data_IF_528864097255
#
_entry.id   IF_528864097255
#
_cell.length_a   1.000
_cell.length_b   1.000
_cell.length_c   1.000
_cell.angle_alpha   90.00
_cell.angle_beta   90.00
_cell.angle_gamma   90.00
#
_symmetry.space_group_name_H-M   'P 1'
#
loop_
_entity.id
_entity.type
_entity.pdbx_description
1 polymer ?
#
# COMPACT_ATOMS: atom_id res chain seq x y z
N UNK A 1 -19.71 28.69 22.09
CA UNK A 1 -18.20 27.97 22.21
C UNK A 1 -16.67 28.67 22.19
N UNK A 2 -15.83 28.26 22.48
CA UNK A 2 -14.18 28.62 22.76
C UNK A 2 -13.44 28.45 21.11
N UNK A 3 -12.37 28.76 20.91
CA UNK A 3 -11.71 29.40 19.99
C UNK A 3 -10.98 27.90 19.34
N UNK A 4 -10.77 26.83 20.36
CA UNK A 4 -10.67 25.57 19.94
C UNK A 4 -11.57 24.81 19.31
N UNK A 5 -13.25 24.86 20.40
CA UNK A 5 -14.23 24.06 19.41
C UNK A 5 -14.24 25.18 18.47
N UNK A 6 -14.80 26.18 18.25
CA UNK A 6 -14.84 26.45 16.82
C UNK A 6 -13.81 25.99 15.40
N UNK A 7 -11.95 25.81 15.80
CA UNK A 7 -11.53 25.14 14.86
C UNK A 7 -11.82 23.94 14.57
N UNK A 8 -12.16 23.20 15.60
CA UNK A 8 -12.94 21.61 15.42
C UNK A 8 -13.88 21.63 14.37
N UNK A 9 -14.97 22.99 14.57
CA UNK A 9 -16.25 22.38 14.16
C UNK A 9 -16.34 23.43 12.58
N UNK A 10 -15.44 24.35 12.23
CA UNK A 10 -15.61 25.20 11.40
C UNK A 10 -15.69 24.81 9.65
N UNK A 11 -15.26 23.55 9.65
CA UNK A 11 -14.81 23.18 8.11
C UNK A 11 -16.29 22.49 7.88
N UNK A 12 -17.09 22.51 9.15
CA UNK A 12 -19.02 21.71 8.79
C UNK A 12 -19.65 22.93 7.69
N UNK A 13 -18.85 24.24 8.30
CA UNK A 13 -19.47 25.28 7.55
C UNK A 13 -19.72 25.28 6.44
N UNK A 14 -18.69 24.57 4.92
CA UNK A 14 -18.96 24.37 3.90
C UNK A 14 -19.67 23.07 3.25
N UNK A 15 -20.19 22.39 4.31
CA UNK A 15 -21.27 21.30 4.38
C UNK A 15 -22.26 21.66 4.17
N UNK A 16 -23.05 21.44 2.85
CA UNK A 16 -24.71 21.37 2.68
C UNK A 16 -25.23 21.00 3.58
N UNK A 17 -25.01 20.09 4.50
CA UNK A 17 -25.97 19.49 5.42
C UNK A 17 -25.99 19.58 6.88
N UNK A 18 -25.24 20.78 7.03
CA UNK A 18 -24.67 21.39 8.19
C UNK A 18 -26.22 21.41 9.18
N UNK A 19 -26.30 21.29 10.51
CA UNK A 19 -27.28 21.70 11.56
C UNK A 19 -27.33 22.99 11.84
N UNK A 20 -28.50 23.39 11.87
CA UNK A 20 -28.17 25.03 11.86
C UNK A 20 -27.55 25.64 13.63
N UNK A 21 -27.51 25.17 14.15
CA UNK A 21 -27.66 25.40 15.79
C UNK A 21 -25.67 25.58 15.61
N UNK A 22 -25.29 24.72 15.27
CA UNK A 22 -23.80 24.50 14.66
C UNK A 22 -23.27 25.76 13.82
N UNK A 23 -23.97 25.75 12.60
CA UNK A 23 -24.07 26.95 12.15
C UNK A 23 -24.05 28.58 12.74
N UNK A 24 -25.09 28.60 13.73
CA UNK A 24 -25.69 29.43 14.34
C UNK A 24 -24.46 30.07 15.34
N UNK A 25 -23.78 29.29 16.51
CA UNK A 25 -22.92 29.25 17.25
C UNK A 25 -20.91 29.64 16.61
N UNK A 26 -20.89 28.87 15.23
CA UNK A 26 -19.87 29.43 15.11
C UNK A 26 -20.13 31.17 14.44
N UNK A 27 -20.68 31.44 13.41
CA UNK A 27 -21.16 32.74 13.20
C UNK A 27 -21.41 33.51 14.48
N UNK A 28 -22.03 33.40 15.56
CA UNK A 28 -21.59 34.67 16.93
C UNK A 28 -20.14 33.96 17.31
N UNK A 29 -19.62 33.17 17.10
CA UNK A 29 -18.21 33.16 17.82
C UNK A 29 -17.27 33.73 16.92
N UNK A 30 -17.25 34.21 15.21
CA UNK A 30 -16.73 34.90 14.68
C UNK A 30 -16.93 36.54 14.70
N UNK A 31 -18.14 37.20 15.21
CA UNK A 31 -18.52 37.82 15.25
C UNK A 31 -17.40 38.48 16.38
N UNK A 32 -17.28 37.83 17.57
CA UNK A 32 -16.51 37.96 18.45
C UNK A 32 -14.85 37.71 18.72
N UNK A 33 -14.69 36.57 17.63
CA UNK A 33 -13.02 36.50 17.51
C UNK A 33 -12.54 36.86 16.38
N UNK A 34 -11.63 38.13 16.13
CA UNK A 34 -11.12 38.55 14.92
C UNK A 34 -9.99 37.48 14.26
N UNK A 35 -9.44 36.69 15.34
CA UNK A 35 -8.54 35.82 14.86
C UNK A 35 -9.11 33.93 14.03
N UNK A 36 -9.99 34.19 14.48
CA UNK A 36 -11.06 33.29 14.57
C UNK A 36 -12.06 33.37 13.40
N UNK A 37 -12.38 34.41 12.87
CA UNK A 37 -12.84 34.97 11.34
C UNK A 37 -11.39 35.25 10.52
N UNK A 38 -10.39 35.26 10.41
CA UNK A 38 -9.67 35.59 9.26
C UNK A 38 -9.46 34.15 8.96
N UNK A 39 -9.03 32.87 10.41
CA UNK A 39 -8.98 31.55 9.93
C UNK A 39 -9.95 30.95 9.20
N UNK A 40 -11.40 31.59 9.16
CA UNK A 40 -12.21 31.11 8.17
C UNK A 40 -12.05 31.71 7.20
N UNK A 41 -11.93 32.75 7.18
CA UNK A 41 -11.81 33.60 5.84
C UNK A 41 -10.80 32.89 4.98
N UNK A 42 -9.15 32.76 4.99
CA UNK A 42 -8.47 31.93 4.63
C UNK A 42 -8.69 30.87 4.45
N UNK A 43 -9.79 29.98 5.33
CA UNK A 43 -10.34 28.27 4.86
C UNK A 43 -11.53 28.79 3.63
N UNK A 44 -12.20 29.52 3.85
CA UNK A 44 -13.05 29.70 3.07
C UNK A 44 -12.51 30.58 1.18
N UNK A 45 -11.72 31.00 1.52
CA UNK A 45 -10.83 31.25 -0.08
C UNK A 45 -10.41 29.91 -0.23
N UNK A 46 -9.52 29.21 0.58
CA UNK A 46 -9.07 27.79 -0.16
C UNK A 46 -10.25 27.05 -0.67
N UNK A 47 -10.97 27.17 -0.02
CA UNK A 47 -12.22 26.17 -0.43
C UNK A 47 -13.11 26.81 -1.40
N UNK A 48 -13.25 27.65 -2.31
CA UNK A 48 -13.35 29.16 -3.19
C UNK A 48 -12.64 28.48 -4.35
N UNK A 49 -11.38 28.56 -4.09
CA UNK A 49 -10.62 28.29 -5.19
C UNK A 49 -10.43 26.84 -5.94
N UNK A 50 -11.38 25.81 -5.32
CA UNK A 50 -11.08 24.37 -5.21
C UNK A 50 -12.29 23.93 -5.93
N UNK A 51 -13.36 25.08 -6.41
CA UNK A 51 -14.66 25.23 -7.28
C UNK A 51 -14.10 24.66 -8.58
N UNK A 52 -14.27 23.80 -9.26
CA UNK A 52 -14.38 23.98 -11.27
C UNK A 52 -15.21 24.97 -11.48
N UNK A 53 -14.25 25.93 -12.27
CA UNK A 53 -14.73 26.91 -13.68
C UNK A 53 -14.69 25.79 -14.95
N UNK A 54 -15.88 25.63 -15.31
CA UNK A 54 -16.04 25.21 -16.98
C UNK A 54 -15.02 25.77 -18.13
N UNK A 55 -14.22 25.27 -18.50
CA UNK A 55 -13.76 25.19 -19.91
C UNK A 55 -13.00 23.89 -20.52
N UNK A 56 -13.57 23.99 -22.08
CA UNK A 56 -13.75 23.07 -22.97
C UNK A 56 -12.71 22.37 -23.26
N UNK A 57 -12.97 20.66 -24.27
CA UNK A 57 -11.90 19.77 -24.81
C UNK A 57 -11.14 20.37 -25.79
N UNK A 58 -10.08 19.37 -26.34
CA UNK A 58 -9.74 18.67 -27.81
C UNK A 58 -7.84 18.48 -27.97
N UNK A 59 -8.44 17.53 -28.61
CA UNK A 59 -7.70 15.85 -28.17
C UNK A 59 -6.75 15.45 -28.63
N UNK A 60 -6.14 14.05 -28.41
CA UNK A 60 -4.89 13.72 -29.00
C UNK A 60 -4.56 13.03 -29.98
N UNK A 61 -3.34 12.22 -30.14
CA UNK A 61 -2.75 11.53 -31.63
C UNK A 61 -1.97 10.79 -30.85
N UNK A 62 -2.03 8.96 -30.82
CA UNK A 62 -1.75 7.64 -30.67
C UNK A 62 -0.62 6.93 -31.49
N UNK A 63 0.42 6.28 -31.48
CA UNK A 63 0.85 5.00 -32.20
C UNK A 63 1.69 4.21 -31.27
N UNK A 64 1.53 3.33 -31.91
CA UNK A 64 1.60 1.77 -31.05
C UNK A 64 3.04 0.92 -30.71
N UNK A 65 2.12 -0.12 -29.77
CA UNK A 65 3.10 -1.28 -28.90
C UNK A 65 3.61 -2.42 -30.00
N UNK A 66 4.97 -3.24 -29.38
CA UNK A 66 4.98 -4.41 -30.00
C UNK A 66 5.69 -5.23 -28.42
N UNK A 67 5.01 -6.82 -28.87
CA UNK A 67 5.08 -7.54 -27.56
C UNK A 67 6.54 -8.50 -27.39
N UNK A 68 6.84 -8.75 -26.14
CA UNK A 68 8.08 -10.03 -25.78
C UNK A 68 7.23 -10.68 -24.51
N UNK A 69 6.93 -12.17 -25.18
CA UNK A 69 7.29 -13.37 -23.95
C UNK A 69 8.18 -13.90 -23.20
N UNK A 70 7.97 -13.94 -21.74
CA UNK A 70 8.73 -15.00 -21.22
C UNK A 70 8.38 -16.01 -19.87
N UNK A 71 9.06 -16.70 -19.75
CA UNK A 71 8.78 -17.96 -19.77
C UNK A 71 9.00 -18.16 -17.92
N UNK A 72 8.44 -18.66 -17.19
CA UNK A 72 8.22 -18.63 -15.67
C UNK A 72 8.88 -19.24 -15.13
N UNK A 73 9.89 -19.70 -14.03
CA UNK A 73 10.62 -21.16 -13.53
C UNK A 73 9.70 -20.93 -11.83
N UNK A 74 9.24 -21.71 -11.03
CA UNK A 74 8.42 -21.55 -9.44
C UNK A 74 9.85 -21.36 -8.61
N UNK A 75 10.39 -20.37 -7.55
CA UNK A 75 11.18 -20.48 -7.14
C UNK A 75 10.21 -20.40 -5.41
N UNK A 76 10.78 -21.61 -4.61
CA UNK A 76 10.37 -21.64 -2.90
C UNK A 76 11.26 -20.61 -2.45
N UNK A 77 10.25 -19.32 -2.48
CA UNK A 77 11.36 -18.42 -1.53
C UNK A 77 10.68 -18.12 -0.37
N UNK A 78 11.52 -18.24 1.08
CA UNK A 78 10.71 -17.79 1.83
C UNK A 78 10.51 -16.18 1.99
N UNK A 79 9.26 -16.27 1.67
CA UNK A 79 9.32 -14.23 1.44
C UNK A 79 9.45 -13.84 2.57
N UNK A 80 9.66 -12.60 2.82
CA UNK A 80 10.06 -11.37 3.63
C UNK A 80 8.38 -10.23 3.01
N UNK A 81 7.91 -10.88 3.66
CA UNK A 81 7.18 -9.40 3.53
C UNK A 81 7.41 -8.45 4.74
N UNK A 82 8.15 -7.39 4.21
CA UNK A 82 8.46 -6.30 5.11
C UNK A 82 8.07 -5.16 4.53
N UNK A 83 6.86 -5.23 5.49
CA UNK A 83 6.20 -3.43 5.07
C UNK A 83 4.90 -3.96 6.00
N UNK A 84 4.88 -4.31 7.29
CA UNK A 84 3.84 -3.90 8.25
C UNK A 84 4.54 -2.80 8.77
N UNK A 85 5.15 -1.77 7.73
CA UNK A 85 6.00 -0.76 8.91
C UNK A 85 5.17 0.38 9.74
N UNK A 86 5.65 0.57 11.05
CA UNK A 86 4.87 0.79 12.26
C UNK A 86 3.76 0.40 12.57
N UNK A 87 4.32 -0.45 13.64
CA UNK A 87 3.61 -0.54 15.28
C UNK A 87 1.98 -0.61 14.41
N UNK A 88 1.18 -1.59 14.37
CA UNK A 88 -0.60 -1.95 14.94
C UNK A 88 -1.13 -0.43 14.33
N UNK A 89 -1.69 -0.31 13.09
CA UNK A 89 -2.68 0.32 12.76
C UNK A 89 -3.88 0.89 14.22
N UNK A 90 -4.44 -0.77 14.21
CA UNK A 90 -4.78 -0.62 15.76
C UNK A 90 -5.23 0.72 16.77
N UNK A 91 -3.58 1.33 17.24
CA UNK A 91 -3.60 1.93 17.93
C UNK A 91 -3.20 3.19 17.56
N UNK A 92 -3.39 3.73 16.43
CA UNK A 92 -3.12 4.65 15.86
C UNK A 92 -4.04 6.17 15.74
N UNK A 93 -5.43 5.10 15.65
CA UNK A 93 -7.00 5.81 15.44
C UNK A 93 -7.32 5.59 17.06
N UNK A 94 -6.86 4.73 18.25
CA UNK A 94 -7.14 4.82 19.13
C UNK A 94 -6.63 6.48 19.94
N UNK A 95 -7.29 7.01 20.53
CA UNK A 95 -7.07 8.43 21.23
C UNK A 95 -5.98 8.46 22.41
N UNK A 96 -4.80 7.24 22.11
CA UNK A 96 -3.61 7.26 23.24
C UNK A 96 -2.57 8.81 22.35
N UNK A 97 -3.20 9.77 23.25
CA UNK A 97 -2.12 10.99 22.95
C UNK A 97 -0.52 10.67 22.95
N UNK A 98 0.28 9.85 22.60
CA UNK A 98 1.52 9.70 22.18
C UNK A 98 2.67 11.08 22.27
N UNK A 99 2.62 11.39 23.77
CA UNK A 99 3.93 12.90 23.92
C UNK A 99 4.65 12.76 22.97
N UNK A 100 5.13 13.29 22.56
CA UNK A 100 6.41 13.53 21.61
C UNK A 100 7.46 13.76 22.01
N UNK A 101 8.22 12.76 21.89
CA UNK A 101 9.57 12.60 22.39
C UNK A 101 10.59 13.80 21.90
N UNK A 102 11.85 14.43 22.56
CA UNK A 102 12.88 15.25 21.64
C UNK A 102 13.91 14.16 20.53
N UNK A 103 13.59 13.25 20.87
CA UNK A 103 14.20 11.84 19.55
C UNK A 103 13.16 12.17 18.21
N UNK A 104 12.03 12.27 18.63
CA UNK A 104 10.91 11.94 17.73
C UNK A 104 11.14 13.66 16.86
N UNK A 105 11.17 14.81 17.55
CA UNK A 105 11.57 15.97 16.99
C UNK A 105 12.42 16.29 16.06
N UNK A 106 14.00 15.08 15.96
CA UNK A 106 14.67 15.45 15.19
C UNK A 106 14.36 15.23 13.22
N UNK A 107 13.10 14.21 13.57
CA UNK A 107 12.16 14.50 12.29
C UNK A 107 11.62 15.65 11.27
N UNK A 108 10.99 16.64 12.42
CA UNK A 108 9.96 17.60 12.47
C UNK A 108 10.40 18.22 11.07
N UNK A 109 11.76 19.02 10.97
CA UNK A 109 12.34 19.84 10.06
C UNK A 109 12.15 19.26 8.87
N UNK A 110 12.91 17.88 8.78
CA UNK A 110 12.63 17.14 7.60
C UNK A 110 11.13 16.89 6.98
N UNK A 111 10.62 16.38 7.57
CA UNK A 111 9.08 15.82 7.35
C UNK A 111 8.43 17.76 6.62
N UNK A 112 8.39 18.71 6.97
CA UNK A 112 8.09 19.88 6.78
C UNK A 112 9.08 20.47 5.37
N UNK A 113 9.82 19.90 5.48
CA UNK A 113 10.86 20.31 3.94
C UNK A 113 10.35 19.43 3.00
N UNK A 114 9.83 18.54 2.85
CA UNK A 114 9.21 17.46 1.68
C UNK A 114 7.59 17.34 1.57
N UNK A 115 6.66 18.03 2.52
CA UNK A 115 5.55 18.05 2.29
C UNK A 115 5.24 18.70 1.60
N UNK A 116 5.42 20.15 1.65
CA UNK A 116 5.32 21.04 0.13
C UNK A 116 5.47 20.74 -1.37
N UNK A 117 6.18 19.80 -1.06
CA UNK A 117 6.94 19.96 -3.32
C UNK A 117 5.35 19.39 -4.07
N UNK A 118 5.81 20.66 -5.21
CA UNK A 118 4.73 20.06 -6.17
C UNK A 118 5.18 18.72 -6.85
N UNK A 119 6.07 18.46 -7.16
CA UNK A 119 6.43 17.63 -7.83
C UNK A 119 7.80 16.60 -7.90
N UNK A 120 7.83 15.56 -7.57
CA UNK A 120 8.79 14.39 -7.63
C UNK A 120 9.31 13.60 -8.62
N UNK A 121 10.43 12.64 -9.15
CA UNK A 121 10.44 11.82 -9.57
C UNK A 121 11.97 11.00 -8.98
N UNK A 122 12.04 9.55 -8.76
CA UNK A 122 12.94 9.19 -8.47
C UNK A 122 12.55 7.04 -8.62
N UNK A 123 13.98 6.75 -8.71
CA UNK A 123 14.04 5.36 -9.09
C UNK A 123 14.41 4.69 -7.54
N UNK A 124 13.50 3.37 -7.51
CA UNK A 124 13.94 2.43 -6.35
C UNK A 124 14.25 1.52 -6.44
N UNK A 125 15.33 0.94 -6.57
CA UNK A 125 15.77 -0.55 -6.28
C UNK A 125 15.28 -1.44 -4.90
N UNK A 126 14.50 -2.34 -5.51
CA UNK A 126 13.94 -3.06 -4.27
C UNK A 126 14.27 -4.49 -4.61
N UNK A 127 14.81 -5.31 -3.38
CA UNK A 127 14.68 -6.83 -3.76
C UNK A 127 13.05 -7.23 -3.54
N UNK A 128 12.81 -7.55 -5.08
CA UNK A 128 11.43 -8.20 -5.32
C UNK A 128 11.34 -8.89 -6.86
N UNK A 129 10.10 -8.77 -7.55
CA UNK A 129 9.85 -9.68 -8.66
C UNK A 129 9.30 -8.14 -9.48
N UNK A 130 9.19 -8.66 -11.26
CA UNK A 130 8.42 -7.56 -11.66
C UNK A 130 6.96 -7.48 -11.52
N UNK A 131 6.54 -8.94 -11.06
CA UNK A 131 4.86 -8.84 -11.46
C UNK A 131 4.32 -9.04 -10.10
N UNK A 132 4.91 -9.42 -8.98
CA UNK A 132 4.47 -9.17 -7.85
C UNK A 132 3.73 -7.78 -7.09
N UNK A 133 3.00 -7.30 -6.18
CA UNK A 133 2.76 -6.36 -5.36
C UNK A 133 3.90 -5.38 -5.06
N UNK A 134 3.82 -4.32 -5.19
CA UNK A 134 4.54 -3.65 -4.62
C UNK A 134 5.60 -3.56 -3.62
N UNK A 135 4.10 -4.08 -2.54
CA UNK A 135 4.83 -4.37 -1.12
C UNK A 135 5.13 -5.40 -1.13
N UNK A 136 5.72 -6.52 -1.72
CA UNK A 136 6.54 -7.97 -1.66
C UNK A 136 7.48 -7.70 -2.23
N UNK A 137 8.76 -8.06 -0.79
CA UNK A 137 9.91 -8.11 -1.22
C UNK A 137 10.66 -9.57 -0.79
N UNK A 138 11.49 -9.76 -1.33
CA UNK A 138 12.58 -11.01 -0.68
C UNK A 138 14.07 -10.33 -0.92
N UNK A 139 14.77 -10.75 0.56
CA UNK A 139 16.03 -10.48 0.91
C UNK A 139 16.67 -11.27 -0.08
N UNK A 140 16.74 -12.26 -0.53
CA UNK A 140 17.31 -13.02 -1.57
C UNK A 140 16.80 -12.74 -2.87
N UNK A 141 16.08 -12.32 -3.53
CA UNK A 141 15.53 -11.68 -4.88
C UNK A 141 17.03 -10.73 -5.15
N UNK A 142 17.27 -10.34 -6.46
CA UNK A 142 17.60 -9.58 -6.98
C UNK A 142 17.30 -8.17 -7.12
N UNK A 143 17.64 -6.57 -7.16
CA UNK A 143 17.14 -5.46 -7.33
C UNK A 143 16.72 -5.64 -8.71
N UNK A 144 15.21 -5.06 -8.53
CA UNK A 144 13.97 -4.24 -9.58
C UNK A 144 14.07 -3.26 -9.20
N UNK A 145 14.29 -2.50 -10.56
CA UNK A 145 14.10 -0.97 -10.84
C UNK A 145 12.34 -0.67 -10.65
N UNK A 146 12.08 0.41 -9.42
CA UNK A 146 10.62 0.60 -9.84
C UNK A 146 10.98 1.98 -9.99
N UNK A 147 10.59 2.99 -11.14
CA UNK A 147 10.14 4.37 -10.97
C UNK A 147 8.73 4.66 -10.71
N UNK A 148 9.04 5.71 -10.08
CA UNK A 148 7.98 6.69 -9.94
C UNK A 148 8.16 8.28 -9.80
N UNK A 149 6.54 8.59 -10.42
CA UNK A 149 6.99 9.54 -10.84
C UNK A 149 5.00 10.25 -9.41
N UNK A 150 5.62 11.35 -9.09
CA UNK A 150 4.29 12.15 -8.46
C UNK A 150 4.32 13.52 -8.92
N UNK A 151 3.03 14.14 -9.03
CA UNK A 151 2.70 15.66 -9.23
C UNK A 151 1.35 15.86 -8.49
N UNK A 152 1.57 16.81 -7.78
CA UNK A 152 0.42 17.80 -7.13
C UNK A 152 0.04 18.72 -8.42
N UNK A 153 -0.83 18.83 -8.46
CA UNK A 153 -1.74 20.25 -9.15
C UNK A 153 -2.85 20.59 -9.21
N UNK A 154 -3.46 21.60 -8.59
CA UNK A 154 -4.81 21.46 -8.81
C UNK A 154 -5.50 21.48 -7.13
N UNK A 155 -4.95 21.56 -6.43
CA UNK A 155 -5.24 19.92 -5.15
C UNK A 155 -5.57 18.53 -5.61
N UNK A 156 -4.75 18.24 -6.86
CA UNK A 156 -4.97 17.01 -6.85
C UNK A 156 -4.11 16.13 -7.07
N UNK A 157 -3.77 15.03 -6.72
CA UNK A 157 -2.19 14.34 -6.75
C UNK A 157 -2.99 13.37 -7.54
N UNK A 158 -1.52 13.53 -8.60
CA UNK A 158 -1.35 12.24 -9.89
C UNK A 158 -0.22 11.65 -9.37
N UNK A 159 0.17 10.06 -9.98
CA UNK A 159 1.28 9.43 -9.35
C UNK A 159 1.35 8.05 -10.92
N UNK A 160 2.72 8.14 -10.89
CA UNK A 160 2.62 6.52 -11.36
C UNK A 160 4.03 5.63 -11.14
N UNK A 161 3.78 4.76 -10.95
CA UNK A 161 4.76 3.74 -10.05
C UNK A 161 4.82 2.64 -10.71
N UNK A 162 5.99 2.27 -11.29
CA UNK A 162 6.25 1.58 -13.05
C UNK A 162 7.51 0.30 -11.83
N UNK A 163 7.35 -0.85 -12.22
CA UNK A 163 8.22 -1.88 -12.13
C UNK A 163 8.69 -2.30 -13.57
N UNK A 164 10.08 -2.37 -13.70
CA UNK A 164 10.68 -2.06 -14.28
C UNK A 164 10.35 -4.06 -15.19
N UNK A 165 9.93 -3.88 -16.71
CA UNK A 165 9.28 -4.86 -17.21
C UNK A 165 7.78 -5.74 -16.52
N UNK A 166 7.45 -4.97 -15.54
CA UNK A 166 6.39 -6.15 -14.43
C UNK A 166 5.17 -4.64 -14.73
N UNK A 167 4.95 -5.17 -13.41
CA UNK A 167 3.81 -4.09 -12.97
C UNK A 167 3.48 -2.66 -12.85
N UNK A 168 2.85 -2.25 -12.93
CA UNK A 168 2.13 -0.62 -13.01
C UNK A 168 1.40 -0.15 -12.62
N UNK A 169 1.05 0.72 -11.43
CA UNK A 169 -0.21 1.73 -11.20
C UNK A 169 -0.17 3.39 -11.21
N UNK A 170 -1.10 3.82 -11.78
CA UNK A 170 -1.46 4.73 -12.33
C UNK A 170 -2.42 5.08 -11.44
N UNK A 171 -2.24 6.41 -11.01
CA UNK A 171 -3.30 7.20 -10.24
C UNK A 171 -4.11 8.24 -11.08
N UNK A 172 -5.22 8.77 -11.55
CA UNK A 172 -5.41 9.59 -12.22
C UNK A 172 -5.68 10.85 -11.49
N UNK A 173 -5.83 11.08 -10.21
CA UNK A 173 -6.89 12.07 -9.59
C UNK A 173 -8.23 11.72 -8.88
N UNK A 174 -8.88 10.65 -9.89
CA UNK A 174 -10.37 10.08 -9.39
C UNK A 174 -9.88 8.29 -9.07
N UNK A 175 -9.24 7.76 -9.71
CA UNK A 175 -9.54 6.43 -10.07
C UNK A 175 -7.73 5.81 -10.12
N UNK A 176 -7.81 4.51 -9.60
CA UNK A 176 -6.21 3.57 -9.88
C UNK A 176 -6.61 2.73 -10.62
N UNK A 177 -5.41 2.94 -11.36
CA UNK A 177 -5.51 1.77 -12.43
C UNK A 177 -4.18 1.13 -12.24
N UNK A 178 -4.39 -0.49 -12.16
CA UNK A 178 -3.07 -1.30 -11.91
C UNK A 178 -3.09 -2.20 -13.39
N UNK A 179 -2.21 -2.97 -13.99
CA UNK A 179 -1.86 -3.86 -14.69
C UNK A 179 -0.73 -4.78 -14.60
N UNK A 180 -0.55 -5.56 -15.53
CA UNK A 180 0.53 -6.87 -15.11
C UNK A 180 0.25 -6.65 -17.07
N UNK A 181 1.40 -6.49 -17.69
CA UNK A 181 1.77 -6.33 -18.89
C UNK A 181 1.18 -8.28 -19.98
N UNK A 182 0.50 -7.94 -20.64
CA UNK A 182 -0.38 -9.43 -20.84
C UNK A 182 -0.74 -10.56 -19.97
N UNK A 183 -1.16 -9.72 -18.79
CA UNK A 183 -1.66 -11.11 -17.43
C UNK A 183 -3.26 -10.10 -17.35
N UNK A 184 -2.97 -8.82 -16.79
CA UNK A 184 -4.23 -8.19 -15.44
C UNK A 184 -4.32 -6.36 -15.86
N UNK A 185 -5.52 -6.52 -16.36
CA UNK A 185 -5.71 -4.97 -15.95
C UNK A 185 -7.14 -4.68 -15.26
N UNK A 186 -6.55 -4.42 -14.05
CA UNK A 186 -8.09 -3.59 -13.31
C UNK A 186 -7.78 -2.31 -13.13
N UNK A 187 -9.04 -1.77 -12.92
CA UNK A 187 -9.42 -0.42 -12.35
C UNK A 187 -10.05 -0.19 -10.77
N UNK A 188 -9.80 1.05 -10.09
CA UNK A 188 -10.60 0.75 -9.17
C UNK A 188 -10.47 2.08 -8.07
N UNK A 189 -11.48 2.29 -7.28
CA UNK A 189 -11.70 3.70 -6.80
C UNK A 189 -10.06 4.10 -6.13
N UNK A 190 -10.23 5.19 -5.41
CA UNK A 190 -9.25 5.55 -4.59
C UNK A 190 -8.75 4.98 -3.64
N UNK A 191 -9.31 4.21 -3.53
CA UNK A 191 -9.26 3.12 -1.95
C UNK A 191 -9.05 1.83 -2.38
N UNK A 192 -8.72 1.73 -3.65
CA UNK A 192 -8.72 0.40 -4.63
C UNK A 192 -7.03 -0.07 -3.98
N UNK A 193 -6.35 0.59 -3.05
CA UNK A 193 -4.89 0.13 -2.37
C UNK A 193 -3.94 -1.04 -3.38
N UNK A 194 -3.60 -0.77 -4.31
CA UNK A 194 -2.92 -1.11 -5.08
C UNK A 194 -1.93 -1.32 -4.78
N UNK A 195 -1.36 -0.12 -4.41
CA UNK A 195 0.16 -0.26 -3.79
C UNK A 195 0.23 -0.71 -2.15
N UNK A 196 -0.71 -1.13 -1.39
CA UNK A 196 -0.56 -1.40 0.04
C UNK A 196 0.20 0.11 0.78
N UNK A 197 1.24 -0.94 1.28
CA UNK A 197 2.01 -0.01 2.03
C UNK A 197 3.39 0.60 1.68
N UNK A 198 3.40 0.23 0.06
CA UNK A 198 4.18 1.01 -0.72
C UNK A 198 4.04 2.22 -0.91
N UNK A 199 2.56 2.58 -0.66
CA UNK A 199 2.13 4.22 -1.12
C UNK A 199 2.86 5.12 0.31
N UNK A 200 3.66 4.70 1.06
CA UNK A 200 4.21 5.60 2.36
C UNK A 200 5.55 5.86 1.37
N UNK A 201 5.77 4.68 0.76
CA UNK A 201 7.44 5.44 0.15
C UNK A 201 7.33 6.69 -1.15
N UNK A 202 5.77 6.44 -1.69
CA UNK A 202 5.67 7.75 -2.65
C UNK A 202 5.65 9.01 -2.06
N UNK A 203 4.88 8.95 -0.41
CA UNK A 203 4.80 10.48 0.08
C UNK A 203 6.36 10.25 0.91
N UNK A 204 7.20 11.06 0.58
CA UNK A 204 8.58 11.22 1.56
C UNK A 204 7.82 11.31 2.91
N UNK A 205 7.23 12.64 3.18
CA UNK A 205 6.62 13.22 4.43
C UNK A 205 6.13 12.20 5.30
N UNK A 206 5.29 10.73 4.73
CA UNK A 206 4.56 10.02 4.93
C UNK A 206 5.72 8.76 6.15
N UNK A 207 6.33 8.38 4.86
CA UNK A 207 7.28 7.38 5.38
C UNK A 207 8.38 8.23 6.54
N UNK A 208 8.35 9.92 6.62
CA UNK A 208 8.96 9.83 8.01
C UNK A 208 8.23 10.21 8.75
N UNK A 209 7.30 10.72 9.07
CA UNK A 209 6.01 10.97 10.05
C UNK A 209 6.01 9.61 10.33
N UNK A 210 6.00 8.75 9.53
CA UNK A 210 5.50 7.36 10.65
C UNK A 210 7.27 6.81 11.15
N UNK A 211 8.36 7.26 10.74
CA UNK A 211 9.34 6.71 11.32
C UNK A 211 9.19 7.63 12.83
N UNK A 212 9.25 8.35 12.82
CA UNK A 212 8.65 9.71 14.03
C UNK A 212 7.77 8.94 14.51
N UNK A 213 6.45 8.36 14.38
CA UNK A 213 5.55 8.07 15.00
C UNK A 213 6.33 6.49 16.25
N UNK A 214 7.07 5.78 15.40
CA UNK A 214 7.82 4.64 16.01
C UNK A 214 9.03 4.97 17.13
N UNK A 215 9.68 6.00 16.91
CA UNK A 215 10.29 6.20 17.95
C UNK A 215 9.57 6.89 19.08
N UNK A 216 8.09 7.93 19.10
CA UNK A 216 7.62 8.06 20.04
C UNK A 216 6.91 7.14 20.80
N UNK A 217 6.45 5.71 20.00
CA UNK A 217 5.84 4.61 20.44
C UNK A 217 6.37 3.85 21.48
N UNK A 218 8.11 3.69 20.78
CA UNK A 218 8.62 2.99 21.64
C UNK A 218 10.05 3.03 22.28
N UNK A 219 10.64 3.00 23.03
CA UNK A 219 11.68 3.32 24.06
C UNK A 219 12.63 2.49 22.95
N UNK A 220 12.87 0.95 22.24
CA UNK A 220 13.50 0.32 22.25
C UNK A 220 13.50 0.92 20.43
N UNK A 221 13.22 1.87 19.90
CA UNK A 221 13.43 2.00 18.79
C UNK A 221 14.39 3.26 18.55
N UNK A 222 15.36 3.28 17.82
CA UNK A 222 16.30 4.98 17.94
C UNK A 222 16.19 5.56 16.69
N UNK A 223 16.98 6.91 16.83
CA UNK A 223 17.41 7.58 15.70
C UNK A 223 19.11 7.99 15.88
N UNK A 224 19.84 7.85 15.28
CA UNK A 224 20.93 8.37 15.33
C UNK A 224 20.90 9.56 14.52
N UNK A 225 21.66 10.76 14.60
CA UNK A 225 21.95 11.94 13.69
C UNK A 225 22.99 12.56 13.31
N UNK A 226 23.62 11.73 12.20
CA UNK A 226 24.74 12.26 11.75
C UNK A 226 25.13 13.27 10.37
N UNK A 227 26.10 14.17 10.32
CA UNK A 227 26.11 15.15 9.59
C UNK A 227 27.55 15.63 8.74
N UNK A 228 27.50 15.57 7.75
CA UNK A 228 28.84 15.95 7.18
C UNK A 228 28.67 17.72 6.71
N UNK A 229 29.46 18.20 5.77
CA UNK A 229 29.57 19.56 5.33
C UNK A 229 28.03 19.93 4.60
N UNK A 230 27.79 18.97 3.58
CA UNK A 230 26.89 19.60 2.49
C UNK A 230 24.66 18.71 3.12
N UNK A 231 25.44 17.36 3.49
CA UNK A 231 24.52 16.81 4.62
C UNK A 231 24.19 16.34 5.86
N UNK A 232 22.80 16.08 6.36
CA UNK A 232 22.16 15.52 7.20
C UNK A 232 21.40 14.56 7.34
N UNK A 233 22.09 12.70 7.77
CA UNK A 233 21.82 11.61 7.69
C UNK A 233 20.98 11.37 8.97
N UNK A 234 19.75 10.88 8.77
CA UNK A 234 19.19 10.03 10.04
C UNK A 234 19.09 8.71 9.85
N UNK A 235 19.84 8.23 10.65
CA UNK A 235 19.30 6.92 10.73
C UNK A 235 18.63 6.09 11.84
N UNK A 236 17.46 5.33 11.43
CA UNK A 236 16.33 5.06 12.20
C UNK A 236 16.18 3.27 12.85
N UNK A 237 16.52 3.27 13.74
CA UNK A 237 16.49 1.53 13.86
C UNK A 237 15.09 1.17 15.01
N UNK A 238 14.32 -0.29 14.41
CA UNK A 238 13.65 -0.30 14.90
C UNK A 238 13.67 -1.87 14.68
N UNK A 239 12.14 -2.39 15.29
CA UNK A 239 11.63 -4.13 15.36
C UNK A 239 10.24 -3.85 14.22
N UNK A 240 10.48 -4.76 13.51
CA UNK A 240 9.25 -4.73 12.83
C UNK A 240 8.56 -6.58 13.03
N UNK A 241 7.64 -7.24 12.34
CA UNK A 241 7.23 -8.17 12.00
C UNK A 241 8.01 -8.72 11.17
N UNK A 242 9.00 -10.36 11.92
CA UNK A 242 9.14 -11.43 10.62
C UNK A 242 7.81 -11.45 9.53
N UNK A 243 8.03 -11.95 8.28
CA UNK A 243 7.13 -12.46 7.84
C UNK A 243 7.37 -13.88 7.43
N UNK A 244 8.02 -14.56 7.97
CA UNK A 244 8.44 -15.68 8.25
C UNK A 244 7.05 -16.90 8.22
N UNK A 245 6.70 -17.29 7.13
CA UNK A 245 5.46 -18.04 7.36
C UNK A 245 5.71 -19.25 7.68
N UNK A 246 7.14 -19.90 7.25
CA UNK A 246 7.46 -21.14 8.39
C UNK A 246 7.69 -21.00 9.79
N UNK A 247 7.94 -19.79 10.46
CA UNK A 247 7.93 -19.51 11.78
C UNK A 247 6.33 -19.04 12.17
N UNK A 248 5.81 -19.11 11.47
CA UNK A 248 4.38 -18.93 11.88
C UNK A 248 3.73 -20.41 11.82
N UNK A 249 4.13 -21.18 10.66
CA UNK A 249 2.92 -22.57 10.41
C UNK A 249 4.13 -23.37 12.00
N UNK A 250 5.05 -23.21 11.97
CA UNK A 250 5.58 -24.32 13.61
C UNK A 250 5.45 -23.35 14.83
N UNK A 251 5.66 -22.67 15.57
CA UNK A 251 5.41 -21.69 16.08
C UNK A 251 4.04 -21.31 16.75
N UNK A 252 3.36 -20.82 15.71
CA UNK A 252 1.37 -19.93 15.88
C UNK A 252 2.34 -18.16 15.83
N UNK A 253 3.42 -18.76 15.63
CA UNK A 253 3.67 -16.31 15.60
C UNK A 253 5.03 -16.42 14.19
N UNK A 254 4.99 -15.00 14.11
CA UNK A 254 5.85 -14.44 13.64
C UNK A 254 6.88 -13.77 14.50
N UNK A 255 8.14 -14.15 14.02
CA UNK A 255 9.12 -13.73 14.97
C UNK A 255 9.39 -11.73 14.67
N UNK A 256 10.14 -11.42 15.26
CA UNK A 256 10.45 -9.90 15.08
C UNK A 256 11.52 -10.04 14.25
N UNK A 257 11.78 -8.88 13.76
CA UNK A 257 13.37 -8.42 12.67
C UNK A 257 13.23 -7.26 13.17
N UNK A 258 14.64 -6.75 13.05
CA UNK A 258 15.54 -5.14 13.40
C UNK A 258 15.52 -5.10 11.96
N UNK A 259 15.28 -3.70 11.98
CA UNK A 259 15.40 -2.95 11.01
C UNK A 259 15.62 -1.47 11.24
N UNK A 260 16.89 -1.48 9.67
CA UNK A 260 17.62 0.09 9.81
C UNK A 260 17.06 0.40 8.66
N UNK A 261 16.67 1.94 9.02
CA UNK A 261 16.76 3.14 7.69
C UNK A 261 17.25 4.46 7.88
N UNK A 262 18.75 4.82 6.36
CA UNK A 262 18.97 5.79 6.42
C UNK A 262 18.35 6.63 5.78
N UNK A 263 18.40 7.70 6.12
CA UNK A 263 17.49 9.04 5.24
C UNK A 263 18.78 10.22 4.98
N UNK A 264 18.80 10.20 4.23
CA UNK A 264 20.11 11.38 4.07
C UNK A 264 19.16 12.61 3.04
N UNK A 265 19.31 14.13 3.84
CA UNK A 265 18.64 15.12 3.19
C UNK A 265 20.21 15.89 2.99
N UNK A 266 19.46 16.84 2.22
CA UNK A 266 20.51 17.91 2.01
C UNK A 266 20.54 19.06 2.49
N UNK A 267 21.00 19.94 3.04
CA UNK A 267 21.38 20.88 4.05
C UNK A 267 20.79 22.30 3.23
N UNK A 268 21.05 22.50 2.12
CA UNK A 268 20.75 23.65 1.44
C UNK A 268 19.43 24.34 1.14
N UNK A 269 18.37 22.84 1.29
CA UNK A 269 16.85 22.69 1.35
C UNK A 269 16.45 22.22 1.80
N UNK A 270 16.88 21.12 2.52
CA UNK A 270 16.24 20.61 3.88
C UNK A 270 15.73 19.04 2.83
N UNK A 271 15.93 18.99 1.90
CA UNK A 271 15.09 17.65 1.23
C UNK A 271 15.56 16.18 1.26
N UNK A 272 15.02 15.23 1.10
CA UNK A 272 15.64 14.07 1.25
C UNK A 272 16.20 13.90 -0.04
N UNK A 273 17.12 13.34 -0.34
CA UNK A 273 17.57 12.66 -1.13
C UNK A 273 17.96 11.19 -2.02
N UNK A 274 18.30 10.25 -0.68
CA UNK A 274 18.89 9.12 -0.48
C UNK A 274 17.86 8.24 0.73
N UNK A 275 17.64 7.26 0.46
CA UNK A 275 17.08 6.25 1.09
C UNK A 275 17.65 5.39 0.84
N UNK A 276 17.97 4.28 2.44
CA UNK A 276 18.25 3.29 2.01
C UNK A 276 16.97 2.11 3.47
N UNK A 277 17.13 0.81 3.06
CA UNK A 277 16.74 0.23 3.99
C UNK A 277 17.11 -1.16 4.34
N UNK A 278 17.44 -1.30 5.71
CA UNK A 278 18.13 -2.40 5.64
C UNK A 278 16.68 -3.68 6.83
N UNK A 279 16.76 -4.61 6.39
CA UNK A 279 16.59 -6.03 7.30
C UNK A 279 18.03 -6.46 8.16
N UNK A 280 17.68 -6.46 9.04
CA UNK A 280 18.67 -7.31 10.29
C UNK A 280 18.25 -8.54 10.83
N UNK A 281 19.15 -9.62 10.36
CA UNK A 281 18.77 -10.79 10.79
C UNK A 281 20.32 -11.77 10.86
N UNK A 282 20.03 -11.97 12.70
CA UNK A 282 21.28 -12.48 13.48
C UNK A 282 23.00 -11.70 12.98
N UNK A 283 22.80 -9.97 13.39
CA UNK A 283 23.83 -9.45 13.08
C UNK A 283 23.76 -9.00 12.12
N UNK A 284 23.42 -9.67 10.53
CA UNK A 284 23.38 -9.92 9.20
C UNK A 284 22.65 -8.59 8.67
N UNK A 285 23.26 -7.38 8.14
CA UNK A 285 22.20 -6.49 7.45
C UNK A 285 22.49 -6.92 6.34
N UNK A 286 20.99 -7.32 5.42
CA UNK A 286 20.14 -7.39 4.17
C UNK A 286 19.76 -6.03 3.60
N UNK A 287 20.37 -5.41 2.63
CA UNK A 287 19.84 -4.04 2.14
C UNK A 287 18.73 -4.62 1.07
N UNK A 288 17.56 -4.01 1.86
CA UNK A 288 16.15 -4.70 0.80
C UNK A 288 16.22 -3.24 0.07
N UNK A 289 16.20 -2.49 -0.02
CA UNK A 289 15.56 -1.01 -0.73
C UNK A 289 16.48 0.04 -0.75
N UNK A 290 16.80 0.63 -2.24
CA UNK A 290 17.60 2.13 -1.51
C UNK A 290 17.15 2.75 -2.61
N UNK A 291 17.39 4.16 -2.78
CA UNK A 291 16.96 5.28 -3.37
C UNK A 291 18.14 6.07 -3.25
N UNK A 292 18.75 6.11 -4.46
CA UNK A 292 20.26 7.14 -4.88
C UNK A 292 19.84 8.71 -5.11
N UNK A 293 18.61 8.64 -5.46
CA UNK A 293 18.43 10.13 -5.99
C UNK A 293 16.69 10.81 -6.10
N UNK A 294 16.37 11.05 -5.05
CA UNK A 294 14.63 11.96 -5.69
C UNK A 294 14.89 13.26 -6.05
N UNK A 295 14.82 13.23 -7.33
CA UNK A 295 14.43 14.73 -8.15
C UNK A 295 13.48 15.46 -7.66
N UNK A 296 13.53 16.41 -6.96
CA UNK A 296 12.30 17.64 -6.46
C UNK A 296 12.00 18.70 -7.51
N UNK A 297 10.85 19.04 -7.28
CA UNK A 297 10.20 20.08 -8.48
C UNK A 297 10.52 19.90 -10.08
N UNK A 298 10.55 18.85 -10.48
CA UNK A 298 10.59 18.32 -11.88
C UNK A 298 9.42 18.87 -12.84
N UNK A 299 9.64 19.38 -13.68
CA UNK A 299 8.44 19.61 -14.47
C UNK A 299 7.98 18.66 -15.06
N UNK A 300 7.00 17.96 -15.18
CA UNK A 300 6.17 16.67 -15.34
C UNK A 300 4.94 16.82 -16.23
N UNK A 301 4.77 16.34 -17.00
CA UNK A 301 3.40 16.19 -18.05
C UNK A 301 2.67 15.22 -17.15
N UNK A 302 1.05 16.07 -16.71
CA UNK A 302 0.03 15.54 -16.35
C UNK A 302 -0.52 14.17 -17.08
N UNK A 303 -0.27 14.94 -18.72
CA UNK A 303 -1.00 13.68 -19.37
C UNK A 303 0.24 12.29 -19.44
N UNK A 304 1.38 12.54 -19.96
CA UNK A 304 2.25 10.99 -19.87
C UNK A 304 2.59 10.68 -18.10
N UNK A 305 2.50 11.47 -17.04
CA UNK A 305 2.28 10.84 -15.79
C UNK A 305 1.01 9.37 -16.06
N UNK A 306 0.12 10.48 -16.16
CA UNK A 306 -1.53 9.48 -16.59
C UNK A 306 -1.63 8.43 -17.36
N UNK A 307 -0.56 8.40 -18.51
CA UNK A 307 -0.75 7.57 -19.29
C UNK A 307 -1.07 5.68 -19.26
N UNK A 308 -2.27 5.61 -19.66
CA UNK A 308 -2.67 3.97 -19.52
C UNK A 308 -3.03 3.50 -20.79
N UNK A 309 -2.91 2.20 -20.93
CA UNK A 309 -3.06 1.53 -22.20
C UNK A 309 -4.77 1.13 -22.88
N UNK A 310 -4.72 1.40 -24.15
CA UNK A 310 -5.87 1.36 -24.69
C UNK A 310 -6.56 0.20 -24.68
N UNK A 311 -7.21 -0.50 -23.48
CA UNK A 311 -7.95 -1.95 -23.44
C UNK A 311 -8.74 -1.75 -22.57
N UNK A 312 -9.68 -3.33 -22.19
CA UNK A 312 -10.88 -3.50 -21.61
C UNK A 312 -10.13 -3.68 -20.14
N UNK A 313 -10.84 -2.79 -19.10
CA UNK A 313 -10.13 -2.90 -17.82
C UNK A 313 -11.54 -3.19 -17.09
N UNK A 314 -11.19 -3.92 -15.75
CA UNK A 314 -12.17 -4.87 -14.74
C UNK A 314 -12.47 -3.73 -14.07
N UNK A 315 -13.62 -3.49 -13.67
CA UNK A 315 -13.36 -2.72 -12.43
C UNK A 315 -13.40 -3.84 -10.82
N UNK A 316 -12.95 -3.52 -9.72
CA UNK A 316 -13.13 -4.21 -8.93
C UNK A 316 -14.09 -4.01 -7.77
N UNK A 317 -14.50 -2.83 -8.17
CA UNK A 317 -16.12 -2.72 -7.62
C UNK A 317 -17.52 -4.23 -8.06
N UNK A 318 -17.42 -3.80 -9.15
CA UNK A 318 -18.09 -5.00 -9.96
C UNK A 318 -17.78 -6.63 -9.50
N UNK A 319 -16.49 -6.84 -9.63
CA UNK A 319 -16.18 -8.30 -9.22
C UNK A 319 -16.86 -8.91 -7.94
N UNK A 320 -17.06 -8.10 -7.31
CA UNK A 320 -18.01 -8.83 -5.68
C UNK A 320 -19.25 -8.99 -6.11
N UNK A 321 -19.76 -8.33 -7.60
CA UNK A 321 -21.22 -8.11 -7.55
C UNK A 321 -22.13 -9.23 -7.51
N UNK A 322 -22.06 -10.30 -8.15
CA UNK A 322 -22.97 -11.00 -8.58
C UNK A 322 -22.11 -12.84 -7.81
N UNK A 323 -23.16 -12.73 -6.62
CA UNK A 323 -23.74 -14.07 -6.08
C UNK A 323 -24.60 -14.60 -5.87
N UNK A 324 -25.27 -15.57 -5.90
CA UNK A 324 -26.94 -15.81 -5.29
C UNK A 324 -27.17 -15.60 -4.06
N UNK A 325 -28.33 -15.34 -3.53
CA UNK A 325 -28.45 -15.26 -1.81
C UNK A 325 -28.08 -16.83 -1.33
N UNK A 326 -28.94 -17.57 -1.81
CA UNK A 326 -28.55 -18.89 -0.99
C UNK A 326 -27.01 -19.82 -0.82
N UNK A 327 -26.23 -19.18 -2.54
CA UNK A 327 -24.94 -19.44 -2.05
C UNK A 327 -23.78 -18.61 -1.80
N UNK A 328 -24.20 -17.05 -1.49
CA UNK A 328 -23.63 -15.82 -0.49
C UNK A 328 -24.23 -16.47 1.07
N UNK A 329 -25.18 -16.65 1.86
CA UNK A 329 -24.84 -17.04 3.12
C UNK A 329 -24.09 -18.93 2.98
N UNK A 330 -23.83 -19.48 2.31
CA UNK A 330 -23.45 -20.39 2.68
C UNK A 330 -21.54 -20.17 2.63
N UNK A 331 -20.87 -18.98 1.65
CA UNK A 331 -20.01 -18.60 1.79
C UNK A 331 -19.43 -17.88 2.50
N UNK A 332 -20.70 -16.84 3.39
CA UNK A 332 -20.43 -16.34 4.91
C UNK A 332 -20.25 -17.29 5.82
N UNK A 333 -20.83 -18.28 5.72
CA UNK A 333 -20.70 -19.03 7.19
C UNK A 333 -19.30 -19.77 7.07
N UNK A 334 -18.52 -19.84 5.58
CA UNK A 334 -17.28 -20.98 5.88
C UNK A 334 -15.96 -20.59 6.48
N UNK A 335 -15.59 -21.34 7.46
CA UNK A 335 -14.34 -21.23 7.80
C UNK A 335 -13.29 -20.67 7.19
N UNK A 336 -12.31 -19.97 7.38
CA UNK A 336 -10.70 -19.90 6.52
C UNK A 336 -10.71 -21.07 5.80
N UNK A 337 -10.18 -22.20 6.92
CA UNK A 337 -10.14 -23.74 6.33
C UNK A 337 -10.62 -24.78 5.06
N UNK A 338 -12.18 -24.14 5.47
CA UNK A 338 -13.33 -24.89 4.91
C UNK A 338 -13.03 -23.84 3.27
N UNK A 339 -13.34 -22.79 3.31
CA UNK A 339 -12.99 -21.57 1.97
C UNK A 339 -11.67 -22.11 0.97
N UNK A 340 -10.25 -22.17 1.84
CA UNK A 340 -9.19 -22.39 1.36
C UNK A 340 -9.25 -23.92 0.72
N UNK A 341 -10.03 -24.96 1.39
CA UNK A 341 -10.20 -26.49 1.01
C UNK A 341 -11.09 -26.15 -0.20
N UNK A 342 -12.39 -25.67 -0.38
CA UNK A 342 -13.27 -25.21 -1.63
C UNK A 342 -12.31 -25.00 -2.70
N UNK A 343 -11.51 -23.43 -2.26
CA UNK A 343 -10.70 -22.94 -3.24
C UNK A 343 -9.66 -23.97 -4.14
N UNK A 344 -8.84 -24.48 -2.75
CA UNK A 344 -7.49 -25.22 -3.50
C UNK A 344 -8.27 -26.32 -4.80
N UNK A 345 -9.37 -27.30 -4.09
CA UNK A 345 -9.90 -28.28 -5.06
C UNK A 345 -10.42 -27.74 -6.30
N UNK A 346 -11.20 -26.29 -6.12
CA UNK A 346 -11.34 -26.21 -7.51
C UNK A 346 -10.36 -25.61 -8.57
N UNK A 347 -9.28 -25.09 -7.91
CA UNK A 347 -8.18 -25.00 -8.74
C UNK A 347 -7.61 -26.09 -9.43
N UNK A 348 -7.66 -27.32 -8.38
CA UNK A 348 -7.20 -28.68 -8.79
C UNK A 348 -7.85 -29.91 -10.20
N UNK A 349 -9.39 -28.95 -9.73
CA UNK A 349 -10.41 -30.25 -10.25
C UNK A 349 -10.90 -28.96 -11.62
N UNK A 350 -9.72 -27.86 -11.74
CA UNK A 350 -10.34 -27.09 -13.32
C UNK A 350 -11.68 -26.55 -13.15
N UNK A 351 -12.17 -26.86 -12.25
CA UNK A 351 -13.62 -26.75 -11.89
C UNK A 351 -13.44 -25.11 -11.36
N UNK A 352 -13.16 -24.08 -11.82
CA UNK A 352 -13.14 -22.52 -10.99
C UNK A 352 -14.90 -22.01 -10.81
N UNK A 353 -15.79 -23.05 -11.13
CA UNK A 353 -17.75 -22.50 -10.81
C UNK A 353 -17.65 -22.50 -9.50
N UNK A 354 -17.34 -23.61 -9.14
CA UNK A 354 -17.23 -23.77 -7.37
C UNK A 354 -16.24 -22.58 -6.28
N UNK A 355 -15.32 -21.75 -7.25
CA UNK A 355 -14.61 -20.81 -6.24
C UNK A 355 -14.26 -19.31 -7.34
N UNK A 356 -15.15 -19.25 -7.94
CA UNK A 356 -15.40 -18.21 -9.06
C UNK A 356 -15.25 -16.84 -8.47
N UNK A 357 -15.95 -16.83 -6.83
CA UNK A 357 -16.13 -15.23 -6.12
C UNK A 357 -14.53 -15.22 -5.64
N UNK A 358 -13.93 -16.46 -4.77
CA UNK A 358 -12.79 -16.19 -4.26
C UNK A 358 -11.53 -16.31 -5.11
N UNK A 359 -11.43 -16.29 -6.50
CA UNK A 359 -10.56 -16.04 -7.38
C UNK A 359 -10.07 -15.56 -8.20
N UNK A 360 -11.50 -14.40 -8.08
CA UNK A 360 -11.31 -13.26 -8.81
C UNK A 360 -10.25 -12.51 -9.15
N UNK A 361 -9.35 -12.25 -8.46
CA UNK A 361 -7.66 -11.69 -8.74
C UNK A 361 -7.24 -12.46 -9.60
N UNK A 362 -7.31 -13.92 -10.16
CA UNK A 362 -6.32 -15.10 -10.65
C UNK A 362 -7.21 -14.96 -11.77
N UNK A 363 -7.97 -15.04 -11.83
CA UNK A 363 -8.69 -15.24 -13.53
C UNK A 363 -7.88 -15.72 -14.52
N UNK A 364 -7.04 -14.69 -14.51
CA UNK A 364 -5.41 -14.73 -15.81
C UNK A 364 -4.76 -16.04 -15.76
N UNK A 365 -4.59 -15.92 -14.23
CA UNK A 365 -3.64 -17.42 -13.95
C UNK A 365 -4.54 -18.67 -13.77
N UNK A 366 -5.59 -19.03 -13.64
CA UNK A 366 -6.56 -19.78 -13.52
C UNK A 366 -5.70 -21.35 -14.64
N UNK A 367 -5.73 -20.95 -15.56
CA UNK A 367 -5.09 -21.87 -16.25
C UNK A 367 -3.81 -22.63 -16.52
N UNK A 368 -2.75 -21.24 -15.88
CA UNK A 368 -1.50 -21.83 -15.21
C UNK A 368 -1.28 -23.12 -13.95
N UNK A 369 -2.28 -22.41 -13.31
CA UNK A 369 -2.75 -23.08 -11.65
C UNK A 369 -3.14 -24.26 -11.93
N UNK A 370 -3.92 -24.16 -12.25
CA UNK A 370 -4.93 -25.55 -12.74
C UNK A 370 -3.89 -26.72 -13.10
N UNK A 371 -3.17 -26.58 -14.52
CA UNK A 371 -2.00 -27.05 -14.56
C UNK A 371 -0.65 -27.82 -14.02
N UNK A 372 -0.52 -26.78 -13.37
CA UNK A 372 0.38 -27.20 -12.49
C UNK A 372 0.23 -27.73 -10.95
N UNK A 373 -1.25 -27.72 -10.70
CA UNK A 373 -1.63 -28.38 -9.75
C UNK A 373 -2.63 -30.11 -10.09
N UNK A 374 -2.22 -30.18 -11.78
CA UNK A 374 -3.32 -31.18 -11.93
C UNK A 374 -3.00 -32.68 -11.23
N UNK A 375 -3.82 -33.26 -10.72
CA UNK A 375 -3.65 -34.30 -10.09
C UNK A 375 -2.63 -34.26 -8.58
N UNK A 376 -2.99 -33.58 -8.12
CA UNK A 376 -2.29 -32.74 -7.26
C UNK A 376 -3.23 -33.19 -5.74
N UNK A 377 -2.85 -33.22 -4.63
CA UNK A 377 -3.87 -34.14 -3.73
C UNK A 377 -3.82 -32.61 -2.60
N UNK A 378 -4.66 -31.90 -2.04
CA UNK A 378 -4.17 -31.15 -0.31
C UNK A 378 -4.97 -31.83 0.78
N UNK A 379 -4.20 -32.04 1.71
CA UNK A 379 -4.26 -32.51 3.19
C UNK A 379 -3.62 -31.79 4.42
N UNK A 380 -4.03 -31.79 5.44
CA UNK A 380 -3.18 -31.34 6.71
C UNK A 380 -3.39 -29.52 6.77
N UNK A 381 -4.65 -29.04 6.79
CA UNK A 381 -5.06 -27.58 6.75
C UNK A 381 -4.85 -27.11 8.09
N UNK A 382 -4.27 -26.41 8.40
CA UNK A 382 -3.79 -25.71 8.98
C UNK A 382 -4.12 -24.13 9.45
N UNK A 383 -4.73 -23.38 9.81
CA UNK A 383 -5.14 -22.02 9.93
C UNK A 383 -4.04 -21.39 11.15
N UNK A 384 -4.00 -20.28 10.31
CA UNK A 384 -2.72 -19.08 11.22
C UNK A 384 -2.82 -17.79 11.38
N UNK A 385 -3.04 -16.81 12.26
CA UNK A 385 -2.91 -15.58 12.04
C UNK A 385 -1.94 -14.90 12.98
N UNK A 386 -0.96 -13.90 12.61
CA UNK A 386 -0.21 -12.96 13.47
C UNK A 386 0.08 -12.17 12.67
N UNK A 387 0.57 -10.80 13.78
CA UNK A 387 0.59 -9.55 13.23
C UNK A 387 -0.95 -8.63 12.61
N UNK A 388 -0.32 -7.84 11.99
CA UNK A 388 -1.83 -6.79 11.50
C UNK A 388 -2.00 -7.31 10.04
N UNK A 389 -1.87 -8.47 9.54
CA UNK A 389 -2.45 -8.96 8.28
C UNK A 389 -3.81 -9.06 9.01
N UNK A 390 -4.91 -8.74 7.82
CA UNK A 390 -6.17 -8.61 8.09
C UNK A 390 -6.81 -10.10 7.71
N UNK A 391 -6.04 -10.89 7.49
CA UNK A 391 -6.64 -11.92 6.87
C UNK A 391 -5.72 -12.92 7.59
N UNK A 392 -6.13 -14.36 6.64
CA UNK A 392 -5.56 -15.33 7.53
C UNK A 392 -4.90 -16.36 6.26
N UNK A 393 -3.80 -17.08 7.16
CA UNK A 393 -2.45 -18.00 6.48
C UNK A 393 -3.47 -19.30 6.59
N UNK A 394 -3.46 -20.11 5.79
CA UNK A 394 -4.19 -21.72 5.42
C UNK A 394 -3.18 -22.41 5.26
N UNK A 395 -2.16 -23.14 5.73
CA UNK A 395 -1.22 -23.99 5.18
C UNK A 395 -1.77 -25.08 4.75
N UNK A 396 -1.33 -25.88 4.22
CA UNK A 396 -1.55 -27.05 3.64
C UNK A 396 -0.57 -27.76 2.92
N UNK A 397 -0.25 -29.34 3.11
CA UNK A 397 0.56 -30.20 2.40
C UNK A 397 -0.40 -30.35 1.01
N UNK A 398 0.54 -30.31 0.45
CA UNK A 398 0.24 -30.52 -1.40
C UNK A 398 0.99 -31.60 -1.62
N UNK A 399 0.78 -32.97 -2.28
CA UNK A 399 0.55 -34.54 -2.18
C UNK A 399 1.12 -34.06 -4.01
N UNK A 400 2.23 -34.17 -4.45
CA UNK A 400 2.22 -34.50 -6.51
C UNK A 400 1.56 -35.89 -7.27
N UNK A 401 1.15 -36.33 -8.04
CA UNK A 401 0.89 -37.08 -8.93
C UNK A 401 2.55 -38.62 -8.59
N UNK A 402 3.77 -38.03 -8.08
CA UNK A 402 4.49 -38.78 -7.83
C UNK A 402 4.77 -39.19 -6.12
N UNK A 403 3.77 -38.83 -5.58
CA UNK A 403 3.65 -38.88 -4.30
C UNK A 403 4.66 -37.91 -3.32
N UNK A 404 5.40 -36.91 -4.10
CA UNK A 404 6.38 -36.13 -3.25
C UNK A 404 5.23 -35.05 -2.23
N UNK A 405 5.68 -35.05 -1.57
CA UNK A 405 5.07 -33.84 -0.48
C UNK A 405 5.73 -32.50 -0.26
N UNK A 406 4.70 -31.28 -0.07
CA UNK A 406 5.11 -30.13 0.03
C UNK A 406 4.66 -29.16 0.88
N UNK A 407 4.62 -28.44 1.93
CA UNK A 407 4.08 -27.39 2.48
C UNK A 407 3.89 -26.03 2.09
N UNK A 408 2.66 -25.73 2.06
CA UNK A 408 2.50 -25.12 0.99
C UNK A 408 1.88 -24.09 1.41
N UNK A 409 0.65 -22.54 1.66
CA UNK A 409 -0.33 -21.60 2.11
C UNK A 409 -1.11 -21.09 0.96
N UNK A 410 -2.21 -20.63 1.60
CA UNK A 410 -2.90 -20.07 0.62
C UNK A 410 -3.07 -18.68 2.34
N UNK A 411 -3.51 -17.42 1.19
CA UNK A 411 -3.72 -15.94 2.19
C UNK A 411 -4.92 -16.16 1.55
N UNK A 412 -5.98 -15.98 2.37
CA UNK A 412 -7.23 -15.24 1.93
C UNK A 412 -7.92 -14.47 3.17
N UNK A 413 -8.65 -13.41 2.54
CA UNK A 413 -9.34 -12.33 3.37
C UNK A 413 -11.16 -12.17 2.84
N UNK A 414 -11.56 -11.81 4.59
CA UNK A 414 -12.98 -11.47 4.30
C UNK A 414 -13.35 -10.52 4.57
N UNK A 415 -12.21 -9.29 4.56
CA UNK A 415 -12.76 -7.65 5.03
C UNK A 415 -13.59 -6.97 3.52
N UNK A 416 -14.05 -8.04 2.82
CA UNK A 416 -14.95 -7.40 1.64
C UNK A 416 -15.86 -7.24 2.55
N UNK A 417 -16.93 -6.39 1.37
CA UNK A 417 -18.28 -5.86 1.75
C UNK A 417 -19.36 -7.14 1.75
N UNK A 418 -18.81 -8.18 1.06
CA UNK A 418 -19.77 -9.26 1.32
C UNK A 418 -19.89 -10.20 2.14
N UNK A 419 -18.12 -10.41 3.26
CA UNK A 419 -17.64 -11.17 3.79
C UNK A 419 -17.50 -12.40 3.43
N UNK A 420 -17.07 -12.60 2.57
CA UNK A 420 -16.99 -13.97 1.89
C UNK A 420 -15.49 -14.15 1.88
N UNK A 421 -14.87 -15.30 2.04
CA UNK A 421 -13.37 -15.63 2.15
C UNK A 421 -12.81 -15.23 0.28
N UNK A 422 -12.26 -14.88 0.02
CA UNK A 422 -11.40 -14.32 -1.48
C UNK A 422 -9.96 -14.58 -1.36
N UNK A 423 -8.99 -15.44 -2.12
CA UNK A 423 -7.73 -15.48 -2.58
C UNK A 423 -6.59 -14.13 -2.34
N UNK A 424 -5.98 -14.11 -1.64
CA UNK A 424 -5.03 -12.83 -1.35
C UNK A 424 -3.74 -13.31 -1.57
N UNK A 425 -3.29 -14.31 -1.32
CA UNK A 425 -1.59 -14.45 -2.10
C UNK A 425 -1.71 -16.17 -1.77
N UNK A 426 -0.08 -16.27 -2.00
CA UNK A 426 -0.32 -17.67 -1.71
C UNK A 426 -0.32 -19.00 -2.78
N UNK A 427 -1.12 -18.88 -3.90
CA UNK A 427 -2.07 -19.50 -4.95
C UNK A 427 -0.22 -19.78 -6.00
#
# INVERSE_FOLDING_TARGET
MNCKEFKDKVVDLFDTTIDMQTQAECKAHMAECPECKAYYEELAEAFNALQPQETSAQPSISRPARKQNHLWRPIAAAAVFLLGFFIGWSHLFSTSSVAETPRGQLFEQWIKSVQNVGSFQMAVYARTTSNENFAYFDPKADFVRIDIGLLRQNDSVFYRVEKQNGRVIVFDGQDQYMWVPNARYVKGPRAANFLEYFINLIYPERLLTMQKSAIDFSKKNEVMRTESDSTITLTFKGTEKNSDLQQLLETGKMGDCEVEVENVFTKNDGLLRFVKFWVVNDGQKTLLLHIDNIQYNVMMSRANLIQIPDTQWTDVTEMTSSTADDRLCKLQNETATQAAQRILQAIISADNSQASEALINYKSELPALSENMKGCKVSEFKERRDGDYVGTYVFYTLTHPDGKQEQKHIAIRNDNEKHIWVADGGL
#
